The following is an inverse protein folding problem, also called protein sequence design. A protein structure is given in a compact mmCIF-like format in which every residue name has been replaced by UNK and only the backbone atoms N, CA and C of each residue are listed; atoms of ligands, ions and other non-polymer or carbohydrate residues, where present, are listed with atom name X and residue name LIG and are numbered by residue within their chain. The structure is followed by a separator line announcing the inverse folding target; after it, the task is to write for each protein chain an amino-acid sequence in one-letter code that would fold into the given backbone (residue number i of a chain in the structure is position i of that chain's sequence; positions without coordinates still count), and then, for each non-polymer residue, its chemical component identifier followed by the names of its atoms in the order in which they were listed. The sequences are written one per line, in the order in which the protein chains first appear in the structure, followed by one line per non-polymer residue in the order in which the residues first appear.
data_IF_721070746732
#
_entry.id   IF_721070746732
#
_cell.length_a   1.000
_cell.length_b   1.000
_cell.length_c   1.000
_cell.angle_alpha   90.00
_cell.angle_beta   90.00
_cell.angle_gamma   90.00
#
_symmetry.space_group_name_H-M   'P 1'
#
loop_
_entity.id
_entity.type
_entity.pdbx_description
1 polymer ?
#
# COMPACT_ATOMS: atom_id res chain seq x y z
N UNK A 1 14.11 25.73 -7.59
CA UNK A 1 13.13 24.26 -7.23
C UNK A 1 12.42 24.54 -8.82
N UNK A 2 12.63 22.73 -9.16
CA UNK A 2 12.13 22.66 -10.57
C UNK A 2 10.17 22.67 -9.59
N UNK A 3 9.28 23.44 -10.46
CA UNK A 3 8.10 23.23 -10.60
C UNK A 3 7.37 22.28 -12.24
N UNK A 4 6.12 22.04 -11.62
CA UNK A 4 5.47 21.35 -12.68
C UNK A 4 4.39 22.14 -13.01
N UNK A 5 3.78 22.23 -14.55
CA UNK A 5 2.68 22.87 -14.75
C UNK A 5 1.78 22.27 -14.94
N UNK A 6 0.27 22.65 -14.62
CA UNK A 6 -0.52 22.30 -15.10
C UNK A 6 -1.73 23.02 -15.66
N UNK A 7 -2.11 23.66 -16.95
CA UNK A 7 -2.21 24.65 -17.37
C UNK A 7 -1.85 26.22 -16.65
N UNK A 8 -3.34 26.96 -15.80
CA UNK A 8 -2.41 28.05 -15.25
C UNK A 8 -1.88 27.39 -13.72
N UNK A 9 -1.53 26.16 -13.21
CA UNK A 9 -1.07 26.16 -11.92
C UNK A 9 0.32 26.13 -11.89
N UNK A 10 1.27 26.44 -11.34
CA UNK A 10 2.70 25.82 -11.12
C UNK A 10 2.44 24.82 -9.88
N UNK A 11 3.07 23.57 -10.09
CA UNK A 11 3.27 23.22 -9.24
C UNK A 11 4.72 22.54 -8.77
N UNK A 12 4.62 22.83 -6.84
CA UNK A 12 5.96 22.21 -6.20
C UNK A 12 6.05 21.69 -5.23
N UNK A 13 6.89 19.92 -5.72
CA UNK A 13 6.87 19.20 -4.84
C UNK A 13 7.82 19.32 -3.38
N UNK A 14 7.79 19.46 -2.39
CA UNK A 14 8.90 19.13 -1.31
C UNK A 14 8.46 17.84 -0.54
N UNK A 15 9.16 17.77 0.55
CA UNK A 15 9.58 16.46 0.96
C UNK A 15 7.94 15.85 1.57
N UNK A 16 7.26 17.36 2.50
CA UNK A 16 6.27 16.88 3.73
C UNK A 16 5.16 17.75 2.95
N UNK A 17 4.77 18.52 1.81
CA UNK A 17 3.97 19.71 1.49
C UNK A 17 4.18 19.27 -0.10
N UNK A 18 3.21 20.17 -0.50
CA UNK A 18 3.06 20.53 -2.15
C UNK A 18 2.63 21.60 -1.99
N UNK A 19 3.12 22.67 -2.64
CA UNK A 19 3.06 24.27 -2.78
C UNK A 19 2.15 24.28 -4.28
N UNK A 20 1.31 24.76 -4.66
CA UNK A 20 0.67 25.07 -5.81
C UNK A 20 0.39 26.82 -5.84
N UNK A 21 0.99 27.52 -7.06
CA UNK A 21 0.91 28.74 -7.27
C UNK A 21 -0.34 29.15 -8.90
N UNK A 22 -1.14 30.12 -8.31
CA UNK A 22 -1.79 30.63 -9.18
C UNK A 22 -1.92 31.79 -9.41
N UNK A 23 -1.41 32.66 -10.71
CA UNK A 23 -1.28 33.94 -11.01
C UNK A 23 -2.90 34.62 -10.42
N UNK A 24 -2.60 36.12 -9.68
CA UNK A 24 -3.79 36.52 -9.65
C UNK A 24 -4.52 37.03 -11.23
N UNK A 25 -4.14 37.41 -12.30
CA UNK A 25 -4.55 37.98 -13.36
C UNK A 25 -5.29 36.53 -14.11
N UNK A 26 -5.33 35.38 -13.38
CA UNK A 26 -5.93 34.05 -13.89
C UNK A 26 -7.51 33.92 -12.51
N UNK A 27 -7.33 35.02 -11.52
CA UNK A 27 -8.39 34.99 -10.47
C UNK A 27 -8.78 35.78 -10.67
N UNK A 28 -10.00 36.28 -11.59
CA UNK A 28 -11.34 37.34 -12.19
C UNK A 28 -12.39 37.77 -10.48
N UNK A 29 -12.38 36.61 -10.15
CA UNK A 29 -13.15 36.70 -8.69
C UNK A 29 -12.60 36.11 -7.83
N UNK A 30 -12.45 36.42 -6.49
CA UNK A 30 -12.05 36.20 -5.05
C UNK A 30 -13.20 36.04 -3.71
N UNK A 31 -14.13 35.79 -4.01
CA UNK A 31 -14.64 35.99 -3.17
C UNK A 31 -15.43 34.33 -2.56
N UNK A 32 -14.84 33.34 -3.18
CA UNK A 32 -15.14 32.04 -2.89
C UNK A 32 -14.05 31.56 -3.39
N UNK A 33 -12.92 31.48 -3.58
CA UNK A 33 -11.84 31.27 -3.22
C UNK A 33 -11.23 30.26 -2.25
N UNK A 34 -11.82 30.75 -0.84
CA UNK A 34 -11.12 29.98 -0.02
C UNK A 34 -12.01 28.67 -0.16
N UNK A 35 -13.26 28.75 -0.33
CA UNK A 35 -13.93 27.61 0.14
C UNK A 35 -13.66 26.65 -0.42
N UNK A 36 -12.56 26.11 -0.96
CA UNK A 36 -11.68 25.34 -0.98
C UNK A 36 -11.30 24.16 -0.07
N UNK A 37 -11.01 25.48 1.56
CA UNK A 37 -10.25 24.67 2.68
C UNK A 37 -11.10 24.03 3.07
N UNK A 38 -12.16 23.45 2.54
CA UNK A 38 -13.47 22.36 3.31
C UNK A 38 -12.59 21.06 2.51
N UNK A 39 -12.42 20.19 3.93
CA UNK A 39 -11.86 18.83 3.71
C UNK A 39 -13.06 17.89 2.62
N UNK A 40 -12.09 17.28 1.55
CA UNK A 40 -13.36 16.42 0.41
C UNK A 40 -12.18 15.56 0.71
N UNK A 41 -13.09 14.10 0.73
CA UNK A 41 -12.40 12.50 0.89
C UNK A 41 -11.68 12.68 -0.98
N UNK A 42 -10.83 12.14 -0.75
CA UNK A 42 -9.94 11.98 -2.01
C UNK A 42 -9.08 12.93 -2.60
N UNK A 43 -9.13 14.56 -1.86
CA UNK A 43 -8.20 15.26 -1.94
C UNK A 43 -7.05 15.00 -1.00
N UNK A 44 -6.12 15.81 -1.09
CA UNK A 44 -5.12 16.60 -0.17
C UNK A 44 -5.85 17.53 1.00
N UNK A 45 -5.37 17.53 1.99
CA UNK A 45 -5.95 19.04 2.90
C UNK A 45 -4.92 20.12 2.94
N UNK A 46 -5.58 21.34 2.81
CA UNK A 46 -5.16 22.58 2.95
C UNK A 46 -4.43 22.64 3.94
N UNK A 47 -3.07 23.20 4.16
CA UNK A 47 -2.70 23.09 5.44
C UNK A 47 -2.78 24.98 5.74
N UNK A 48 -2.40 25.81 4.33
CA UNK A 48 -2.06 27.06 4.50
C UNK A 48 -2.35 27.32 2.83
N UNK A 49 -3.11 28.82 2.95
CA UNK A 49 -3.55 29.43 1.48
C UNK A 49 -3.51 30.80 1.44
N UNK A 50 -3.03 31.57 0.78
CA UNK A 50 -3.14 32.86 0.66
C UNK A 50 -2.47 33.83 -0.27
N UNK A 51 -2.69 34.86 -0.37
CA UNK A 51 -2.03 35.57 -1.68
C UNK A 51 -0.79 36.41 -1.77
N UNK A 52 0.29 35.78 -2.31
CA UNK A 52 1.59 37.09 -2.21
C UNK A 52 2.34 36.78 -3.41
N UNK A 53 3.30 37.80 -3.35
CA UNK A 53 3.51 38.95 -4.77
C UNK A 53 2.56 38.67 -6.08
N UNK A 54 1.47 38.81 -5.80
CA UNK A 54 -0.08 38.77 -7.01
C UNK A 54 -0.06 37.35 -7.46
N UNK A 55 -0.02 36.15 -6.33
CA UNK A 55 0.39 34.98 -6.86
C UNK A 55 -1.26 34.26 -5.55
N UNK A 56 -1.84 33.64 -6.04
CA UNK A 56 -2.56 32.92 -4.53
C UNK A 56 -1.30 31.50 -4.50
N UNK A 57 -1.00 31.16 -3.14
CA UNK A 57 0.07 30.18 -3.23
C UNK A 57 -1.35 29.05 -2.34
N UNK A 58 -0.98 28.02 -2.46
CA UNK A 58 -2.15 27.30 -1.79
C UNK A 58 -0.63 26.14 -1.13
N UNK A 59 -0.70 25.42 -0.02
CA UNK A 59 0.27 25.15 0.48
C UNK A 59 -0.71 23.33 1.07
N UNK A 60 -0.29 22.24 0.79
CA UNK A 60 -1.17 21.28 0.92
C UNK A 60 -0.26 20.43 1.78
N UNK A 61 -0.75 19.62 2.50
CA UNK A 61 0.14 18.22 3.45
C UNK A 61 0.17 17.26 2.71
N UNK A 62 1.39 16.72 2.42
CA UNK A 62 1.55 15.86 1.75
C UNK A 62 2.17 14.53 2.76
N UNK A 63 1.50 13.29 2.39
CA UNK A 63 1.30 12.06 3.35
C UNK A 63 3.09 11.41 2.62
N UNK A 64 4.00 11.35 3.59
CA UNK A 64 5.14 10.47 3.45
C UNK A 64 5.11 9.63 2.52
N UNK A 65 4.30 8.91 2.34
CA UNK A 65 3.87 7.36 1.73
C UNK A 65 3.33 7.70 0.16
N UNK A 66 2.86 8.83 -0.21
CA UNK A 66 2.56 9.21 -1.37
C UNK A 66 3.82 9.78 -2.27
N UNK A 67 3.79 9.26 -3.30
CA UNK A 67 4.23 9.82 -4.41
C UNK A 67 4.02 10.24 -5.82
N UNK A 68 4.28 11.64 -6.71
CA UNK A 68 3.68 11.89 -7.93
C UNK A 68 3.45 11.12 -8.74
N UNK A 69 2.07 10.76 -9.09
CA UNK A 69 2.19 9.47 -10.57
C UNK A 69 3.06 9.78 -11.54
N UNK A 70 3.47 11.22 -12.23
CA UNK A 70 4.24 11.04 -13.18
C UNK A 70 5.62 10.42 -12.98
N UNK A 71 6.05 9.45 -12.11
CA UNK A 71 7.29 9.33 -11.63
C UNK A 71 6.82 7.39 -12.01
N UNK A 72 5.59 7.03 -12.06
CA UNK A 72 5.59 5.81 -12.76
C UNK A 72 4.98 5.56 -14.01
N UNK A 73 4.97 6.78 -14.96
CA UNK A 73 4.88 7.05 -16.37
C UNK A 73 6.22 6.23 -16.65
N UNK A 74 7.07 5.44 -16.32
CA UNK A 74 8.38 4.74 -16.51
C UNK A 74 7.79 2.71 -16.17
N UNK A 75 6.73 2.78 -15.39
CA UNK A 75 6.34 1.64 -15.17
C UNK A 75 5.56 0.65 -16.04
N UNK A 76 5.74 -0.96 -15.68
CA UNK A 76 5.07 -1.53 -16.57
C UNK A 76 3.59 -0.73 -16.89
N UNK A 77 2.93 -1.63 -17.96
CA UNK A 77 1.76 -1.09 -18.72
C UNK A 77 0.65 -1.31 -17.51
N UNK A 78 0.88 -2.40 -16.88
CA UNK A 78 -0.45 -3.25 -16.28
C UNK A 78 -0.36 -3.23 -14.72
N UNK A 79 0.40 -1.98 -14.26
CA UNK A 79 0.79 -0.91 -13.25
C UNK A 79 -0.07 0.24 -13.41
N UNK A 80 0.18 0.94 -14.86
CA UNK A 80 -0.53 2.30 -15.35
C UNK A 80 -2.17 1.70 -15.57
N UNK A 81 -2.18 0.23 -15.98
CA UNK A 81 -3.59 0.17 -16.02
C UNK A 81 -4.19 0.04 -14.65
N UNK A 82 -4.11 -0.45 -13.80
CA UNK A 82 -4.49 -0.37 -12.64
C UNK A 82 -4.84 0.88 -12.26
N UNK A 83 -3.65 1.80 -12.12
CA UNK A 83 -3.96 3.24 -11.41
C UNK A 83 -4.99 3.94 -12.06
N UNK A 84 -5.05 3.69 -13.46
CA UNK A 84 -6.16 4.63 -14.43
C UNK A 84 -7.51 4.02 -13.78
N UNK A 85 -7.80 2.41 -13.69
CA UNK A 85 -8.82 2.00 -13.19
C UNK A 85 -9.18 2.33 -12.13
N UNK A 86 -8.10 2.50 -10.68
CA UNK A 86 -8.57 3.10 -9.55
C UNK A 86 -9.01 4.71 -9.73
N UNK A 87 -8.44 5.27 -10.47
CA UNK A 87 -8.66 6.72 -10.83
C UNK A 87 -10.44 6.40 -11.29
N UNK A 88 -10.76 5.97 -12.13
CA UNK A 88 -11.63 5.69 -12.90
C UNK A 88 -13.14 5.24 -11.80
N UNK A 89 -12.98 4.21 -10.68
CA UNK A 89 -13.59 3.98 -9.79
C UNK A 89 -13.73 5.36 -8.56
N UNK A 90 -12.64 5.96 -8.17
CA UNK A 90 -12.76 7.40 -7.44
C UNK A 90 -12.63 8.29 -8.16
N UNK A 91 -13.47 8.69 -8.64
CA UNK A 91 -13.58 9.64 -9.71
C UNK A 91 -14.07 10.86 -8.98
N UNK A 92 -13.19 12.14 -9.07
CA UNK A 92 -13.03 13.18 -7.90
C UNK A 92 -14.76 13.42 -8.27
N UNK A 93 -15.29 13.90 -6.93
CA UNK A 93 -16.84 15.25 -6.98
C UNK A 93 -16.31 16.07 -7.35
N UNK A 94 -15.57 16.76 -6.66
CA UNK A 94 -14.58 18.55 -7.07
C UNK A 94 -14.60 18.18 -8.31
N UNK A 95 -14.31 19.79 -9.08
CA UNK A 95 -13.96 19.82 -10.27
C UNK A 95 -12.22 20.43 -10.21
N UNK A 96 -11.55 19.11 -10.96
CA UNK A 96 -10.22 19.46 -10.83
C UNK A 96 -9.61 19.32 -12.22
N UNK A 97 -8.13 18.55 -12.17
CA UNK A 97 -7.82 18.31 -13.61
C UNK A 97 -6.91 16.82 -13.55
N UNK A 98 -7.41 16.01 -14.41
CA UNK A 98 -6.78 14.83 -14.59
C UNK A 98 -5.26 15.09 -15.30
N UNK A 99 -4.51 14.71 -14.34
CA UNK A 99 -3.36 15.20 -15.07
C UNK A 99 -1.76 14.48 -13.36
N UNK A 100 -1.22 13.86 -14.33
CA UNK A 100 -0.37 13.00 -13.44
C UNK A 100 0.57 14.12 -12.66
N UNK A 101 0.84 15.09 -12.41
CA UNK A 101 1.22 15.91 -11.38
C UNK A 101 0.40 16.75 -10.35
N UNK A 102 -1.62 16.22 -10.71
CA UNK A 102 -2.28 16.53 -9.81
C UNK A 102 -2.60 15.22 -8.86
N UNK A 103 -2.21 13.95 -9.32
CA UNK A 103 -2.35 12.98 -8.49
C UNK A 103 -1.34 12.45 -8.17
N UNK A 104 -1.04 12.10 -6.39
CA UNK A 104 -0.62 11.58 -5.87
C UNK A 104 -1.14 10.19 -5.99
N UNK A 105 0.07 8.87 -5.42
CA UNK A 105 0.33 7.73 -5.44
C UNK A 105 0.95 6.89 -4.07
N UNK A 106 0.02 6.19 -3.54
CA UNK A 106 0.64 5.14 -2.49
C UNK A 106 1.21 4.20 -3.05
N UNK A 107 -0.39 3.53 -3.39
CA UNK A 107 0.00 1.87 -4.33
C UNK A 107 -1.28 1.96 -5.61
N UNK A 108 -1.32 0.96 -6.18
CA UNK A 108 -2.44 1.42 -7.27
C UNK A 108 -3.57 1.26 -6.93
N UNK A 109 -4.29 0.77 -5.89
CA UNK A 109 -5.49 1.20 -5.12
C UNK A 109 -5.80 2.24 -4.10
N UNK A 110 -4.54 3.21 -3.58
CA UNK A 110 -5.01 4.44 -3.03
C UNK A 110 -4.03 6.08 -3.73
N UNK A 111 -4.99 6.75 -4.28
CA UNK A 111 -4.63 7.59 -5.08
C UNK A 111 -5.38 8.82 -4.26
N UNK A 112 -4.39 10.07 -4.28
CA UNK A 112 -4.84 11.39 -3.58
C UNK A 112 -5.16 12.34 -4.89
N UNK A 113 -6.29 13.15 -4.85
CA UNK A 113 -5.77 14.33 -6.01
C UNK A 113 -5.81 15.65 -5.48
N UNK A 114 -4.33 16.58 -5.63
CA UNK A 114 -3.57 17.52 -4.89
C UNK A 114 -4.49 18.68 -4.99
N UNK A 115 -5.30 19.30 -6.26
CA UNK A 115 -5.76 20.62 -6.32
C UNK A 115 -7.47 20.15 -6.86
N UNK A 116 -8.23 20.94 -6.02
CA UNK A 116 -9.43 21.06 -6.64
C UNK A 116 -10.04 22.66 -6.64
N UNK A 117 -10.74 22.93 -8.04
CA UNK A 117 -11.13 23.79 -7.85
C UNK A 117 -12.43 24.37 -6.96
N UNK A 118 -13.21 25.75 -6.86
CA UNK A 118 -14.22 25.95 -6.45
C UNK A 118 -15.39 25.80 -7.33
N UNK A 119 -16.85 25.56 -6.94
CA UNK A 119 -17.61 25.34 -7.83
C UNK A 119 -18.33 26.48 -8.39
N UNK A 120 -17.66 27.92 -7.77
CA UNK A 120 -18.26 28.60 -8.58
C UNK A 120 -17.23 29.24 -9.73
N UNK A 121 -16.45 28.58 -9.95
CA UNK A 121 -15.35 28.54 -11.56
C UNK A 121 -14.60 29.57 -10.92
N UNK A 122 -14.27 30.21 -9.96
CA UNK A 122 -13.37 31.13 -9.50
C UNK A 122 -11.60 30.86 -10.05
N UNK A 123 -11.46 29.52 -9.37
CA UNK A 123 -10.29 28.84 -9.60
C UNK A 123 -10.14 27.98 -10.59
N UNK A 124 -9.50 28.24 -11.24
CA UNK A 124 -8.65 27.21 -13.22
C UNK A 124 -9.14 25.97 -12.48
N UNK A 125 -9.92 24.99 -13.33
CA UNK A 125 -10.59 23.66 -13.83
C UNK A 125 -10.03 23.83 -15.07
N UNK A 126 -10.15 22.46 -15.51
CA UNK A 126 -10.30 21.78 -17.46
C UNK A 126 -11.66 21.97 -17.53
N UNK A 127 -11.81 22.81 -18.14
CA UNK A 127 -12.67 22.88 -19.49
C UNK A 127 -13.55 21.96 -20.32
N UNK A 128 -12.53 20.69 -20.49
CA UNK A 128 -13.06 19.57 -21.36
C UNK A 128 -14.19 18.65 -20.68
N UNK A 129 -15.18 18.27 -21.35
CA UNK A 129 -16.02 16.94 -20.93
C UNK A 129 -14.84 15.99 -20.01
N UNK A 130 -15.20 15.40 -19.50
CA UNK A 130 -15.21 14.34 -18.74
C UNK A 130 -13.93 13.17 -18.93
N UNK A 131 -15.09 13.13 -19.94
CA UNK A 131 -15.07 11.84 -21.23
C UNK A 131 -13.13 12.07 -21.64
N UNK A 132 -13.62 13.48 -22.41
CA UNK A 132 -11.83 13.86 -23.18
C UNK A 132 -11.04 14.42 -21.99
N UNK A 133 -11.44 14.62 -21.01
CA UNK A 133 -9.91 14.39 -19.78
C UNK A 133 -9.20 13.38 -19.75
N UNK A 134 -10.48 12.12 -19.65
CA UNK A 134 -9.88 10.89 -19.00
C UNK A 134 -9.33 10.26 -20.30
N UNK A 135 -9.80 10.39 -21.61
CA UNK A 135 -9.00 9.95 -23.15
C UNK A 135 -7.73 10.82 -23.06
N UNK A 136 -7.92 12.00 -22.87
CA UNK A 136 -6.31 12.47 -22.93
C UNK A 136 -5.32 12.68 -21.86
N UNK A 137 -5.69 12.23 -20.64
CA UNK A 137 -4.95 11.67 -19.54
C UNK A 137 -4.28 10.33 -19.80
N UNK A 138 -5.32 9.20 -19.88
CA UNK A 138 -4.94 8.24 -20.17
C UNK A 138 -3.62 8.05 -21.64
N UNK A 139 -3.85 9.07 -23.01
CA UNK A 139 -2.92 9.38 -23.95
C UNK A 139 -1.34 9.71 -23.34
N UNK A 140 -1.77 10.48 -22.51
CA UNK A 140 -0.65 11.55 -21.58
C UNK A 140 0.41 10.45 -20.81
N UNK A 141 -0.25 9.33 -20.30
CA UNK A 141 0.27 8.26 -19.27
C UNK A 141 1.02 7.52 -20.31
N UNK A 142 0.00 6.95 -21.09
CA UNK A 142 1.17 5.48 -22.10
C UNK A 142 1.78 5.61 -23.12
N UNK A 143 1.57 7.16 -24.07
CA UNK A 143 1.84 7.52 -25.17
C UNK A 143 3.13 8.71 -24.85
N UNK A 144 3.77 8.84 -25.94
CA UNK A 144 4.98 9.31 -26.19
C UNK A 144 4.84 10.91 -25.43
N UNK A 145 3.73 12.27 -26.11
CA UNK A 145 3.50 13.16 -25.95
C UNK A 145 3.00 13.40 -24.56
N UNK A 146 2.97 15.02 -24.08
CA UNK A 146 2.42 15.32 -23.25
C UNK A 146 1.37 15.48 -23.71
N UNK A 147 0.70 15.41 -21.92
CA UNK A 147 -0.90 15.98 -22.03
C UNK A 147 -1.51 17.01 -22.79
N UNK A 148 -0.60 18.38 -22.64
CA UNK A 148 -1.28 19.55 -23.71
C UNK A 148 -1.14 19.13 -25.24
N UNK A 149 0.00 18.52 -25.68
CA UNK A 149 -0.06 17.71 -27.10
C UNK A 149 -1.27 16.58 -27.25
N UNK A 150 -1.23 16.19 -26.55
CA UNK A 150 -2.68 15.90 -26.97
C UNK A 150 -3.91 16.40 -26.40
N UNK A 151 -4.38 17.05 -25.86
CA UNK A 151 -5.41 18.24 -25.75
C UNK A 151 -5.17 18.91 -26.63
N UNK A 152 -4.22 19.41 -27.91
CA UNK A 152 -4.35 20.18 -28.74
C UNK A 152 -5.05 19.52 -29.96
N UNK A 153 -4.78 18.35 -30.03
CA UNK A 153 -5.07 17.50 -31.70
C UNK A 153 -5.05 15.80 -30.95
N UNK A 154 -5.89 14.98 -30.66
CA UNK A 154 -5.58 14.03 -29.33
C UNK A 154 -5.76 12.77 -30.87
N UNK A 155 -6.48 12.65 -31.99
CA UNK A 155 -6.42 11.86 -33.09
C UNK A 155 -5.21 11.77 -33.95
N UNK A 156 -5.07 12.73 -34.25
CA UNK A 156 -4.04 12.81 -35.02
C UNK A 156 -2.70 12.42 -34.25
N UNK A 157 -2.57 13.01 -32.93
CA UNK A 157 -1.22 12.81 -32.00
C UNK A 157 -1.51 10.91 -32.04
N UNK A 158 -2.07 10.21 -31.98
CA UNK A 158 -2.46 9.04 -31.10
C UNK A 158 -2.40 8.65 -32.74
N UNK A 159 -2.99 8.95 -33.57
CA UNK A 159 -2.64 8.00 -34.83
C UNK A 159 -1.37 7.91 -35.86
N UNK A 160 -0.10 8.79 -35.26
CA UNK A 160 1.11 9.14 -35.42
C UNK A 160 1.81 8.40 -34.78
N UNK A 161 1.37 8.07 -33.30
CA UNK A 161 2.02 7.05 -32.62
C UNK A 161 1.47 5.80 -32.88
N UNK A 162 0.57 5.17 -32.92
CA UNK A 162 -0.21 4.40 -33.79
C UNK A 162 0.33 3.10 -32.36
N UNK A 163 0.00 3.75 -31.38
CA UNK A 163 -0.03 2.49 -30.20
C UNK A 163 -1.62 1.94 -30.15
N UNK A 164 -1.72 0.80 -29.93
CA UNK A 164 -2.74 0.04 -30.17
C UNK A 164 -4.17 0.35 -29.21
N UNK A 165 -3.49 -0.20 -27.66
CA UNK A 165 -4.67 0.71 -26.47
C UNK A 165 -4.52 2.60 -26.97
N UNK A 166 -4.37 3.02 -27.69
CA UNK A 166 -4.66 4.61 -27.38
C UNK A 166 -5.50 4.79 -28.32
N UNK A 167 -5.40 3.87 -29.99
CA UNK A 167 -6.30 3.86 -30.45
C UNK A 167 -7.44 3.40 -30.27
N UNK A 168 -7.80 2.60 -29.30
CA UNK A 168 -9.37 2.14 -28.70
C UNK A 168 -9.98 3.12 -27.78
N UNK A 169 -8.43 3.74 -27.17
CA UNK A 169 -9.09 4.70 -26.12
C UNK A 169 -9.95 6.31 -26.85
N UNK A 170 -9.34 6.73 -28.08
CA UNK A 170 -10.14 7.26 -28.73
C UNK A 170 -11.13 6.86 -29.14
N UNK A 171 -11.34 5.99 -29.40
CA UNK A 171 -12.38 5.40 -30.20
C UNK A 171 -13.62 5.37 -29.57
N UNK A 172 -13.31 5.56 -27.86
CA UNK A 172 -14.52 4.95 -26.98
C UNK A 172 -15.55 6.45 -27.30
N UNK A 173 -16.74 6.21 -27.04
CA UNK A 173 -17.68 7.12 -26.99
C UNK A 173 -18.74 7.37 -25.69
N UNK A 174 -18.31 6.90 -24.50
CA UNK A 174 -18.58 6.84 -22.87
C UNK A 174 -17.69 6.44 -21.97
N UNK A 175 -17.90 6.86 -21.11
CA UNK A 175 -17.34 6.26 -19.84
C UNK A 175 -17.04 5.08 -19.17
N UNK A 176 -18.53 4.14 -19.56
CA UNK A 176 -18.72 3.20 -19.32
C UNK A 176 -17.78 2.04 -20.84
N UNK A 177 -17.48 2.81 -21.60
CA UNK A 177 -16.65 1.84 -22.83
C UNK A 177 -15.15 2.10 -22.58
N UNK A 178 -14.62 3.36 -21.65
CA UNK A 178 -13.21 3.65 -20.99
C UNK A 178 -12.94 2.51 -19.91
N UNK A 179 -13.85 2.81 -19.43
CA UNK A 179 -13.81 1.28 -17.78
C UNK A 179 -13.63 -0.11 -18.37
N UNK A 180 -14.40 -0.54 -19.73
CA UNK A 180 -14.64 -1.58 -19.57
C UNK A 180 -12.94 -2.07 -20.73
N UNK A 181 -12.35 -0.91 -21.55
CA UNK A 181 -11.72 -1.21 -21.99
C UNK A 181 -10.24 -1.04 -21.39
N UNK A 182 -10.40 -0.60 -20.13
CA UNK A 182 -8.97 -0.26 -19.65
C UNK A 182 -8.70 -1.95 -18.29
N UNK A 183 -10.36 -2.26 -18.17
CA UNK A 183 -10.17 -3.84 -17.27
C UNK A 183 -9.91 -4.78 -18.48
N UNK A 184 -10.32 -4.85 -20.05
CA UNK A 184 -9.81 -5.76 -20.44
C UNK A 184 -8.27 -5.80 -20.79
N UNK A 185 -7.99 -4.62 -21.08
CA UNK A 185 -6.53 -3.98 -21.36
C UNK A 185 -5.77 -4.84 -20.14
N UNK A 186 -6.08 -4.46 -19.31
CA UNK A 186 -5.36 -4.36 -18.18
C UNK A 186 -5.21 -6.34 -17.93
N UNK A 187 -6.36 -6.90 -17.84
CA UNK A 187 -6.15 -8.41 -18.00
C UNK A 187 -5.15 -8.74 -18.74
N UNK A 188 -5.42 -8.67 -20.14
CA UNK A 188 -4.47 -8.93 -21.26
C UNK A 188 -3.02 -8.80 -21.01
N UNK A 189 -2.31 -7.51 -20.19
CA UNK A 189 -0.96 -7.52 -19.87
C UNK A 189 -0.78 -7.92 -18.90
N UNK A 190 -1.49 -8.31 -18.28
CA UNK A 190 -1.22 -8.88 -16.41
C UNK A 190 -1.02 -10.28 -17.46
N UNK A 191 -2.07 -11.16 -17.80
CA UNK A 191 -1.57 -12.41 -18.53
C UNK A 191 -0.65 -12.61 -19.64
N UNK A 192 0.08 -11.40 -20.37
CA UNK A 192 1.06 -11.77 -21.37
C UNK A 192 2.50 -11.53 -20.18
N UNK A 193 2.14 -10.45 -19.46
CA UNK A 193 3.49 -11.02 -18.19
C UNK A 193 3.34 -12.07 -17.62
N UNK A 194 2.62 -12.21 -16.96
CA UNK A 194 3.07 -14.03 -16.16
C UNK A 194 3.28 -14.68 -17.38
N UNK A 195 2.67 -14.90 -18.67
CA UNK A 195 3.44 -16.23 -19.15
C UNK A 195 4.82 -15.21 -20.07
N UNK A 196 5.29 -14.36 -20.21
CA UNK A 196 6.88 -14.13 -20.32
C UNK A 196 7.60 -14.45 -19.08
N UNK A 197 7.13 -14.11 -17.59
CA UNK A 197 7.83 -14.42 -16.17
C UNK A 197 8.05 -16.15 -16.22
N UNK A 198 7.02 -16.89 -16.89
CA UNK A 198 6.90 -18.03 -17.01
C UNK A 198 7.74 -18.63 -18.15
N UNK A 199 7.98 -18.30 -18.99
CA UNK A 199 9.00 -18.35 -20.22
C UNK A 199 10.80 -17.89 -19.79
N UNK A 200 10.98 -16.62 -19.37
CA UNK A 200 11.99 -16.71 -18.45
C UNK A 200 12.87 -17.68 -17.52
N UNK A 201 11.76 -18.27 -16.88
CA UNK A 201 12.35 -19.19 -15.78
C UNK A 201 12.32 -20.48 -16.15
N UNK A 202 12.02 -20.68 -17.56
CA UNK A 202 12.17 -21.73 -18.31
C UNK A 202 13.11 -21.81 -18.77
N UNK A 203 13.72 -21.12 -19.65
CA UNK A 203 14.80 -20.25 -20.41
C UNK A 203 16.55 -20.58 -19.54
N UNK A 204 16.00 -20.00 -18.21
CA UNK A 204 16.82 -19.64 -17.24
C UNK A 204 17.53 -20.95 -16.99
N UNK A 205 16.28 -21.83 -16.53
CA UNK A 205 17.06 -23.88 -16.26
C UNK A 205 17.48 -24.15 -17.07
N UNK A 206 17.95 -23.84 -18.57
CA UNK A 206 18.69 -23.90 -19.69
C UNK A 206 20.44 -23.30 -19.80
N UNK A 207 20.38 -22.28 -18.65
CA UNK A 207 21.49 -21.58 -18.57
C UNK A 207 22.28 -21.64 -17.65
N UNK A 208 22.69 -22.27 -17.30
CA UNK A 208 23.35 -22.33 -15.93
C UNK A 208 24.60 -21.25 -15.90
N UNK A 209 24.64 -21.04 -14.14
CA UNK A 209 25.78 -20.29 -13.43
C UNK A 209 26.24 -19.32 -14.12
N UNK A 210 26.39 -18.15 -14.18
CA UNK A 210 26.75 -16.70 -13.47
C UNK A 210 25.77 -15.73 -13.25
N UNK A 211 26.83 -14.68 -12.42
CA UNK A 211 25.80 -13.87 -11.64
C UNK A 211 24.04 -13.88 -10.79
N UNK A 212 24.50 -14.22 -9.31
CA UNK A 212 23.67 -13.95 -8.51
C UNK A 212 23.77 -12.34 -8.33
N UNK A 213 22.97 -11.51 -8.34
CA UNK A 213 22.83 -10.06 -8.00
C UNK A 213 21.71 -9.27 -8.56
N UNK A 214 20.32 -10.02 -9.44
CA UNK A 214 19.32 -9.01 -9.38
C UNK A 214 18.15 -9.86 -9.24
N UNK A 215 16.96 -9.35 -9.10
CA UNK A 215 15.36 -9.53 -9.13
C UNK A 215 15.14 -10.67 -7.90
N UNK A 216 15.03 -9.98 -6.54
CA UNK A 216 13.73 -10.67 -5.70
C UNK A 216 13.08 -9.45 -5.12
N UNK A 217 12.58 -8.83 -5.62
CA UNK A 217 11.56 -7.96 -5.09
C UNK A 217 10.62 -7.39 -5.54
N UNK A 218 10.19 -8.46 -6.90
CA UNK A 218 9.05 -8.23 -7.43
C UNK A 218 7.48 -9.43 -7.44
N UNK A 219 7.81 -10.32 -6.60
CA UNK A 219 6.91 -11.14 -6.66
C UNK A 219 6.17 -11.10 -5.76
N UNK A 220 6.11 -10.30 -4.81
CA UNK A 220 4.97 -10.82 -3.50
C UNK A 220 3.66 -9.37 -3.54
N UNK A 221 3.54 -8.80 -4.60
CA UNK A 221 2.56 -8.09 -4.77
C UNK A 221 1.72 -8.21 -5.83
N UNK A 222 2.06 -8.99 -6.63
CA UNK A 222 1.30 -9.72 -8.30
C UNK A 222 0.44 -10.83 -7.42
N UNK A 223 0.33 -11.59 -5.88
CA UNK A 223 -0.67 -12.57 -5.40
C UNK A 223 -2.32 -12.04 -5.06
N UNK A 224 -1.97 -10.89 -4.49
CA UNK A 224 -3.17 -9.64 -3.92
C UNK A 224 -4.01 -9.51 -4.55
N UNK A 225 -3.45 -9.26 -5.72
CA UNK A 225 -4.20 -8.61 -7.03
C UNK A 225 -5.29 -9.53 -7.86
N UNK A 226 -5.27 -10.68 -7.45
CA UNK A 226 -6.09 -11.74 -8.67
C UNK A 226 -7.67 -11.92 -8.05
N UNK A 227 -7.62 -11.64 -6.36
CA UNK A 227 -9.20 -11.67 -6.10
C UNK A 227 -10.43 -11.10 -5.92
N UNK A 228 -10.21 -9.56 -6.46
CA UNK A 228 -10.82 -8.85 -6.56
C UNK A 228 -11.70 -8.91 -8.45
N UNK A 229 -10.61 -9.09 -9.36
CA UNK A 229 -11.47 -9.00 -10.13
C UNK A 229 -11.78 -10.16 -11.43
N UNK A 230 -11.64 -11.56 -10.57
CA UNK A 230 -12.64 -12.83 -10.51
C UNK A 230 -13.90 -12.64 -10.69
N UNK A 231 -14.38 -12.05 -9.66
CA UNK A 231 -16.09 -11.51 -9.36
C UNK A 231 -16.48 -11.17 -10.72
N UNK A 232 -16.01 -10.68 -12.19
CA UNK A 232 -16.94 -9.71 -13.05
C UNK A 232 -16.95 -11.05 -14.24
N UNK A 233 -16.27 -12.06 -14.38
CA UNK A 233 -15.72 -13.11 -15.35
C UNK A 233 -16.56 -14.43 -15.35
N UNK A 234 -17.20 -14.84 -14.21
CA UNK A 234 -17.91 -16.28 -14.31
C UNK A 234 -19.09 -16.06 -15.76
N UNK A 235 -19.55 -15.10 -16.08
CA UNK A 235 -20.65 -15.31 -17.10
C UNK A 235 -20.15 -15.67 -18.19
N UNK A 236 -18.90 -15.87 -18.63
CA UNK A 236 -18.55 -15.74 -20.32
C UNK A 236 -17.44 -16.86 -20.70
N UNK A 237 -17.82 -17.56 -20.54
CA UNK A 237 -17.41 -19.18 -21.10
C UNK A 237 -16.40 -19.50 -20.98
N UNK A 238 -15.96 -21.18 -20.31
CA UNK A 238 -15.18 -21.50 -20.92
C UNK A 238 -14.90 -22.18 -22.53
N UNK A 239 -13.83 -22.36 -22.75
CA UNK A 239 -13.21 -23.15 -23.64
C UNK A 239 -11.84 -22.50 -24.12
N UNK A 240 -10.74 -22.04 -22.91
CA UNK A 240 -9.43 -21.94 -23.24
C UNK A 240 -8.31 -22.35 -22.05
N UNK A 241 -7.88 -23.64 -22.02
CA UNK A 241 -7.09 -24.04 -20.56
C UNK A 241 -7.14 -25.51 -21.20
N UNK A 242 -5.74 -25.66 -22.47
CA UNK A 242 -5.22 -26.82 -22.70
C UNK A 242 -3.76 -26.23 -22.75
N UNK A 243 -2.78 -25.98 -21.57
CA UNK A 243 -1.91 -26.79 -21.20
C UNK A 243 -1.31 -25.78 -20.09
N UNK A 244 -1.82 -25.66 -19.02
CA UNK A 244 -1.38 -25.79 -17.64
C UNK A 244 -0.69 -26.52 -16.83
N UNK A 245 0.39 -26.70 -16.19
CA UNK A 245 1.05 -27.61 -15.23
C UNK A 245 0.01 -28.14 -14.60
N UNK A 246 -0.10 -29.39 -14.26
CA UNK A 246 -1.00 -30.41 -13.41
C UNK A 246 -1.04 -29.89 -11.68
N UNK A 247 0.07 -29.01 -11.45
CA UNK A 247 -0.28 -28.18 -10.08
C UNK A 247 -1.07 -27.06 -10.07
N UNK A 248 -0.78 -26.02 -11.16
CA UNK A 248 -1.66 -24.95 -11.28
C UNK A 248 -2.66 -25.32 -11.34
N UNK A 249 -3.54 -26.11 -12.44
CA UNK A 249 -4.81 -26.75 -12.33
C UNK A 249 -5.54 -27.04 -11.42
N UNK A 250 -4.80 -28.05 -10.41
CA UNK A 250 -5.47 -28.21 -9.17
C UNK A 250 -5.92 -27.17 -8.47
N UNK A 251 -4.84 -25.91 -8.25
CA UNK A 251 -5.44 -24.95 -7.46
C UNK A 251 -6.39 -23.62 -8.13
N UNK A 252 -5.94 -23.88 -9.47
CA UNK A 252 -7.29 -23.09 -10.30
C UNK A 252 -8.65 -23.96 -10.28
N UNK A 253 -8.96 -25.10 -10.66
CA UNK A 253 -9.67 -26.01 -9.96
C UNK A 253 -10.36 -25.65 -8.49
N UNK A 254 -10.25 -25.67 -7.63
CA UNK A 254 -10.39 -25.52 -6.11
C UNK A 254 -10.49 -23.93 -6.24
N UNK A 255 -10.15 -23.02 -6.12
CA UNK A 255 -10.78 -21.75 -6.58
C UNK A 255 -11.62 -21.46 -7.92
N UNK A 256 -11.80 -22.23 -8.79
CA UNK A 256 -13.08 -22.23 -9.43
C UNK A 256 -14.43 -23.03 -8.88
N UNK A 257 -14.40 -24.17 -8.28
CA UNK A 257 -15.39 -24.31 -7.32
C UNK A 257 -15.74 -23.27 -6.56
N UNK A 258 -14.62 -22.92 -5.52
CA UNK A 258 -14.96 -21.48 -4.51
C UNK A 258 -16.08 -20.89 -5.06
N UNK A 259 -15.70 -20.19 -6.56
CA UNK A 259 -16.12 -18.77 -7.23
C UNK A 259 -18.11 -19.75 -7.84
N UNK A 260 -17.99 -20.80 -7.53
CA UNK A 260 -18.96 -21.67 -8.10
C UNK A 260 -19.70 -21.60 -6.65
N UNK A 261 -19.67 -21.83 -5.65
CA UNK A 261 -20.38 -21.83 -4.23
C UNK A 261 -20.53 -23.25 -4.29
N UNK A 262 -19.75 -24.14 -4.38
CA UNK A 262 -19.39 -25.77 -4.49
C UNK A 262 -18.41 -26.04 -3.41
N UNK A 263 -18.70 -25.60 -2.21
CA UNK A 263 -17.63 -26.06 -1.14
C UNK A 263 -17.54 -27.00 -0.67
N UNK A 264 -18.86 -27.70 -0.70
CA UNK A 264 -19.19 -28.74 -0.29
C UNK A 264 -18.68 -30.28 -0.64
N UNK A 265 -18.35 -30.48 -1.85
CA UNK A 265 -17.48 -31.32 -2.52
C UNK A 265 -15.94 -31.23 -2.62
N UNK A 266 -15.19 -29.98 -2.18
CA UNK A 266 -13.92 -29.89 -2.21
C UNK A 266 -12.63 -30.74 -1.49
N UNK A 267 -14.03 -30.78 -0.22
CA UNK A 267 -13.06 -32.42 0.64
C UNK A 267 -13.24 -33.82 0.12
N UNK A 268 -13.99 -33.77 -0.71
CA UNK A 268 -13.94 -35.32 -1.44
C UNK A 268 -12.95 -35.21 -2.78
N UNK A 269 -12.93 -34.55 -3.69
CA UNK A 269 -11.87 -34.23 -4.89
C UNK A 269 -10.79 -34.05 -5.04
N UNK A 270 -10.30 -33.29 -3.21
CA UNK A 270 -9.22 -33.91 -3.09
C UNK A 270 -9.03 -34.88 -2.90
N UNK A 271 -9.24 -35.43 -1.97
CA UNK A 271 -8.95 -36.86 -1.95
C UNK A 271 -9.29 -37.79 -3.11
N UNK A 272 -9.75 -37.48 -3.96
CA UNK A 272 -9.80 -38.18 -5.38
C UNK A 272 -8.74 -37.98 -5.80
N UNK A 273 -8.06 -36.20 -5.94
CA UNK A 273 -6.76 -35.88 -6.56
C UNK A 273 -5.69 -36.17 -5.81
N UNK A 274 -5.50 -37.30 -5.02
CA UNK A 274 -4.86 -37.68 -3.95
C UNK A 274 -3.61 -36.71 -3.55
N UNK A 275 -4.23 -35.27 -2.99
CA UNK A 275 -3.36 -34.49 -2.83
C UNK A 275 -2.58 -34.21 -1.33
N UNK A 276 -1.21 -33.90 -1.20
CA UNK A 276 -0.16 -33.68 -0.02
C UNK A 276 -0.99 -32.67 0.95
N UNK A 277 -0.87 -33.12 2.13
CA UNK A 277 -1.35 -32.42 3.21
C UNK A 277 -1.32 -30.81 3.03
N UNK A 278 0.27 -30.63 2.83
CA UNK A 278 0.27 -29.04 2.42
C UNK A 278 -0.15 -27.96 1.57
N UNK A 279 -0.70 -28.55 0.39
CA UNK A 279 -1.35 -28.65 -0.68
C UNK A 279 -2.97 -28.59 -0.11
N UNK A 280 -3.70 -29.35 0.70
CA UNK A 280 -5.12 -29.10 1.22
C UNK A 280 -4.82 -27.67 2.08
N UNK A 281 -4.04 -28.20 3.23
CA UNK A 281 -3.88 -26.59 4.28
C UNK A 281 -3.62 -25.38 3.80
N UNK A 282 -2.74 -25.61 1.93
CA UNK A 282 -2.75 -24.06 1.14
C UNK A 282 -4.44 -23.83 0.49
N UNK A 283 -4.99 -24.71 -0.22
CA UNK A 283 -6.33 -24.50 -0.39
C UNK A 283 -7.05 -24.03 0.71
N UNK A 284 -7.47 -24.71 1.67
CA UNK A 284 -8.23 -24.13 3.04
C UNK A 284 -7.64 -22.70 3.79
N UNK A 285 -6.86 -22.48 3.90
CA UNK A 285 -6.15 -21.05 3.96
C UNK A 285 -6.55 -19.96 2.82
N UNK A 286 -6.24 -20.91 1.59
CA UNK A 286 -6.90 -19.63 0.60
C UNK A 286 -8.72 -19.29 0.30
N UNK A 287 -9.27 -20.03 1.16
CA UNK A 287 -10.71 -20.73 1.44
C UNK A 287 -11.78 -19.68 2.31
N UNK A 288 -10.29 -19.38 3.41
CA UNK A 288 -11.07 -18.95 4.69
C UNK A 288 -11.57 -20.34 5.58
N UNK A 289 -11.28 -20.53 4.76
CA UNK A 289 -12.09 -22.45 5.88
C UNK A 289 -10.24 -22.79 6.47
N UNK A 290 -10.19 -22.14 7.75
CA UNK A 290 -8.81 -21.90 8.64
C UNK A 290 -8.67 -23.27 9.40
N UNK A 291 -10.56 -23.37 10.07
CA UNK A 291 -10.47 -24.79 11.10
C UNK A 291 -9.98 -25.55 10.19
N UNK A 292 -10.66 -26.33 9.01
CA UNK A 292 -10.06 -27.43 8.51
C UNK A 292 -8.54 -27.81 7.88
N UNK A 293 -7.53 -26.21 7.38
CA UNK A 293 -6.71 -25.78 7.74
C UNK A 293 -5.88 -26.63 8.55
N UNK A 294 -6.07 -26.41 10.07
CA UNK A 294 -6.00 -26.28 10.83
C UNK A 294 -5.40 -27.76 11.51
N UNK A 295 -6.92 -28.45 11.28
CA UNK A 295 -7.76 -29.89 11.05
C UNK A 295 -6.40 -31.15 11.09
N UNK A 296 -6.03 -30.12 9.27
CA UNK A 296 -5.55 -30.96 8.61
C UNK A 296 -3.87 -31.00 9.39
N UNK A 297 -3.12 -29.58 9.45
CA UNK A 297 -2.20 -29.76 9.83
C UNK A 297 -2.17 -28.33 10.88
N UNK A 298 -1.79 -29.11 12.41
CA UNK A 298 -1.96 -28.03 13.31
C UNK A 298 -0.32 -26.81 13.23
N UNK A 299 0.21 -26.81 12.55
CA UNK A 299 1.19 -25.96 12.56
C UNK A 299 0.62 -25.03 11.41
N UNK A 300 -0.45 -24.94 11.10
CA UNK A 300 -1.21 -23.52 9.79
C UNK A 300 -1.17 -22.97 10.32
N UNK A 301 -1.50 -22.70 12.01
CA UNK A 301 -1.95 -21.59 12.64
C UNK A 301 -1.33 -20.27 12.61
N UNK A 302 -0.03 -20.32 12.32
CA UNK A 302 1.20 -19.07 12.21
C UNK A 302 0.86 -18.75 10.77
N UNK A 303 0.47 -19.66 9.79
CA UNK A 303 0.57 -18.90 8.38
C UNK A 303 -0.54 -18.07 8.30
N UNK A 304 -1.53 -18.53 9.55
CA UNK A 304 -2.94 -18.21 9.07
C UNK A 304 -3.19 -16.97 9.74
N UNK A 305 -2.57 -16.73 10.96
CA UNK A 305 -2.68 -15.41 11.54
C UNK A 305 -1.94 -14.31 10.76
N UNK A 306 -0.55 -14.98 10.25
CA UNK A 306 0.18 -13.44 9.95
C UNK A 306 -0.30 -13.55 8.80
N UNK A 307 -1.31 -14.18 7.54
CA UNK A 307 -1.86 -14.04 6.39
C UNK A 307 -2.58 -12.72 6.72
N UNK A 308 -3.79 -13.19 7.98
CA UNK A 308 -4.80 -12.44 8.40
C UNK A 308 -4.55 -11.13 9.06
N UNK A 309 -3.36 -10.62 9.59
CA UNK A 309 -2.81 -9.81 10.29
C UNK A 309 -2.03 -8.63 8.54
N UNK A 310 -1.44 -9.19 8.04
CA UNK A 310 -0.86 -8.45 7.07
C UNK A 310 -1.78 -8.08 5.91
N UNK A 311 -3.21 -8.83 5.82
CA UNK A 311 -4.14 -8.34 5.24
C UNK A 311 -5.05 -7.47 6.24
N UNK A 312 -5.16 -6.49 7.32
CA UNK A 312 -5.32 -5.70 8.22
C UNK A 312 -6.61 -6.22 8.70
N UNK A 313 -7.04 -7.87 9.09
CA UNK A 313 -8.26 -8.38 9.29
C UNK A 313 -8.41 -8.81 10.91
N UNK A 314 -7.74 -7.39 11.52
CA UNK A 314 -7.33 -8.13 13.04
C UNK A 314 -9.11 -8.50 13.10
N UNK A 315 -9.94 -8.14 13.54
CA UNK A 315 -11.51 -8.59 13.37
C UNK A 315 -11.00 -9.88 13.67
N UNK A 316 -10.93 -10.70 12.43
CA UNK A 316 -10.89 -11.79 11.82
C UNK A 316 -10.22 -12.53 12.58
N UNK A 317 -8.69 -12.32 13.26
CA UNK A 317 -8.00 -12.36 14.25
C UNK A 317 -8.58 -12.99 15.40
N UNK A 318 -9.29 -11.91 15.95
CA UNK A 318 -10.26 -11.72 17.26
C UNK A 318 -11.25 -12.96 17.72
N UNK A 319 -11.71 -13.35 16.48
CA UNK A 319 -13.33 -13.77 16.39
C UNK A 319 -12.75 -15.67 15.87
N UNK A 320 -11.15 -15.66 15.08
CA UNK A 320 -10.91 -16.85 14.91
C UNK A 320 -11.08 -18.08 16.20
N UNK A 321 -11.41 -19.43 15.68
CA UNK A 321 -11.30 -20.47 16.37
C UNK A 321 -10.98 -21.62 16.09
N UNK A 322 -9.52 -22.17 16.63
CA UNK A 322 -8.77 -22.62 15.99
C UNK A 322 -8.44 -23.68 17.80
N UNK A 323 -9.47 -24.84 17.70
CA UNK A 323 -9.27 -25.71 18.76
C UNK A 323 -8.05 -26.36 19.15
N UNK A 324 -7.55 -25.72 19.96
CA UNK A 324 -6.14 -25.99 20.77
C UNK A 324 -4.98 -25.58 20.45
N UNK A 325 -5.55 -24.10 19.26
CA UNK A 325 -4.15 -23.28 18.90
C UNK A 325 -3.42 -22.54 20.27
N UNK A 326 -2.33 -22.71 20.85
CA UNK A 326 -1.79 -21.87 22.03
C UNK A 326 -1.38 -20.40 20.96
N UNK A 327 -0.74 -20.84 19.73
CA UNK A 327 -0.04 -19.42 19.00
C UNK A 327 -1.48 -18.65 18.79
N UNK A 328 -2.89 -19.67 18.52
CA UNK A 328 -3.98 -18.07 18.21
C UNK A 328 -4.58 -17.35 19.49
N UNK A 329 -4.52 -18.49 20.99
CA UNK A 329 -4.49 -17.57 22.13
C UNK A 329 -3.75 -16.62 22.36
N UNK A 330 -2.02 -16.49 22.07
CA UNK A 330 -1.01 -15.90 22.29
C UNK A 330 -1.40 -14.59 21.47
N UNK A 331 -1.82 -14.39 20.36
CA UNK A 331 -1.78 -13.83 18.93
C UNK A 331 -3.05 -12.94 19.25
N UNK A 332 -4.15 -13.20 19.80
CA UNK A 332 -5.51 -12.52 20.33
C UNK A 332 -5.17 -11.96 21.83
N UNK A 333 -4.19 -12.89 22.68
CA UNK A 333 -4.23 -12.12 23.88
C UNK A 333 -3.16 -10.94 23.60
N UNK A 334 -2.60 -10.83 22.79
CA UNK A 334 -1.84 -9.68 22.55
C UNK A 334 -2.55 -8.50 21.78
N UNK A 335 -3.22 -9.17 20.81
CA UNK A 335 -4.35 -7.80 20.21
C UNK A 335 -5.67 -7.28 20.94
N UNK A 336 -6.26 -7.89 21.99
CA UNK A 336 -7.11 -7.52 22.92
C UNK A 336 -6.49 -7.00 24.35
N UNK A 337 -5.34 -7.29 25.07
CA UNK A 337 -4.93 -6.72 25.96
C UNK A 337 -4.73 -5.38 26.05
N UNK A 338 -5.21 -4.88 27.11
CA UNK A 338 -5.37 -3.31 27.62
C UNK A 338 -3.75 -3.20 28.33
N UNK A 339 -3.67 -4.07 29.31
CA UNK A 339 -2.82 -4.05 30.33
C UNK A 339 -1.15 -4.47 29.86
N UNK A 340 -0.46 -3.75 29.11
CA UNK A 340 0.61 -4.43 28.59
C UNK A 340 1.84 -5.37 28.93
N UNK A 341 1.86 -5.25 30.67
CA UNK A 341 2.29 -6.24 31.29
C UNK A 341 1.74 -7.63 31.42
N UNK A 342 0.92 -7.34 31.09
CA UNK A 342 0.33 -9.30 30.98
C UNK A 342 1.06 -10.03 29.61
N UNK A 343 1.73 -9.77 28.61
CA UNK A 343 2.65 -9.56 27.74
C UNK A 343 4.18 -9.92 28.15
N UNK A 344 4.47 -9.65 29.28
CA UNK A 344 5.90 -10.00 29.95
C UNK A 344 6.29 -11.53 29.53
N UNK A 345 4.66 -12.33 30.18
CA UNK A 345 5.50 -13.97 30.37
C UNK A 345 5.32 -14.20 28.63
N UNK A 346 4.89 -13.79 27.50
CA UNK A 346 5.16 -14.03 26.38
C UNK A 346 6.27 -13.55 25.40
N UNK A 347 7.56 -12.52 25.82
CA UNK A 347 8.45 -12.36 25.80
C UNK A 347 9.44 -13.26 26.81
N UNK A 348 9.48 -14.56 25.81
CA UNK A 348 10.58 -15.92 26.77
C UNK A 348 11.44 -15.93 25.39
N UNK A 349 12.53 -16.41 25.79
CA UNK A 349 14.01 -16.82 24.61
C UNK A 349 13.16 -17.28 23.58
N UNK A 350 12.65 -18.25 23.52
CA UNK A 350 11.86 -19.24 22.60
C UNK A 350 10.36 -18.34 21.50
N UNK A 351 9.59 -17.33 22.22
CA UNK A 351 9.07 -16.76 21.31
C UNK A 351 8.93 -16.33 19.81
N UNK A 352 7.98 -16.93 19.28
CA UNK A 352 8.15 -16.18 17.24
C UNK A 352 8.23 -14.65 17.24
N UNK A 353 9.02 -14.89 16.38
CA UNK A 353 9.74 -13.29 15.88
C UNK A 353 8.36 -12.37 15.87
N UNK A 354 6.94 -13.37 15.02
CA UNK A 354 5.75 -12.71 14.95
C UNK A 354 5.65 -11.98 15.46
N UNK A 355 5.42 -13.07 16.70
CA UNK A 355 4.07 -12.04 17.96
C UNK A 355 5.15 -11.59 18.86
N UNK A 356 6.60 -11.34 18.71
CA UNK A 356 7.41 -10.30 19.48
C UNK A 356 6.78 -9.05 18.84
N UNK A 357 7.02 -9.00 17.54
CA UNK A 357 6.52 -8.07 15.77
C UNK A 357 5.38 -7.31 16.76
N UNK A 358 4.16 -8.08 17.41
CA UNK A 358 2.87 -7.61 17.46
C UNK A 358 2.95 -7.04 18.59
N UNK A 359 3.77 -7.25 19.50
CA UNK A 359 4.21 -6.80 21.39
C UNK A 359 4.62 -5.41 20.90
N UNK A 360 5.81 -5.31 20.05
CA UNK A 360 6.68 -4.68 19.95
C UNK A 360 5.77 -3.39 19.31
N UNK A 361 5.16 -3.70 18.06
CA UNK A 361 4.20 -2.29 17.87
C UNK A 361 3.67 -1.88 18.40
N UNK A 362 2.49 -2.68 19.67
CA UNK A 362 1.69 -1.93 20.48
C UNK A 362 2.31 -1.82 21.60
N UNK A 363 3.50 -1.78 21.87
CA UNK A 363 4.49 -0.94 23.28
C UNK A 363 4.87 0.20 22.75
N UNK A 364 5.13 0.01 21.30
CA UNK A 364 5.47 1.77 20.48
C UNK A 364 4.17 2.62 20.61
N UNK A 365 2.67 2.12 20.20
CA UNK A 365 2.00 2.62 20.30
C UNK A 365 1.42 3.41 21.48
N UNK A 366 1.49 2.32 22.60
CA UNK A 366 1.30 2.84 23.81
C UNK A 366 3.04 3.68 24.71
N UNK A 367 3.36 3.70 24.23
CA UNK A 367 5.31 4.08 24.78
C UNK A 367 5.26 3.66 26.09
N UNK A 368 5.18 2.12 26.00
CA UNK A 368 5.16 1.72 27.35
C UNK A 368 7.20 0.68 27.03
N UNK A 369 7.47 1.38 28.16
CA UNK A 369 9.23 1.61 28.22
C UNK A 369 9.77 0.04 28.91
N UNK A 370 8.93 -0.69 29.61
CA UNK A 370 9.18 -1.56 30.27
C UNK A 370 9.36 -2.88 29.51
N UNK A 371 8.49 -3.03 28.61
CA UNK A 371 8.44 -3.76 27.32
C UNK A 371 9.47 -3.42 26.08
N UNK A 372 9.61 -2.80 25.35
CA UNK A 372 10.93 -2.21 24.88
C UNK A 372 11.83 -2.75 25.45
N UNK A 373 12.25 -1.99 26.74
CA UNK A 373 13.35 -2.58 27.14
C UNK A 373 13.74 -3.85 27.21
N UNK A 374 12.78 -5.06 27.67
CA UNK A 374 12.66 -6.58 27.40
C UNK A 374 13.31 -6.66 25.95
N UNK A 375 12.55 -6.14 25.20
CA UNK A 375 12.59 -6.59 23.66
C UNK A 375 14.19 -6.21 23.27
N UNK A 376 14.62 -5.13 23.46
CA UNK A 376 15.88 -4.58 23.53
C UNK A 376 17.01 -5.61 24.13
N UNK A 377 16.57 -5.81 25.49
CA UNK A 377 17.49 -6.60 26.30
C UNK A 377 17.33 -8.57 25.07
N UNK A 378 16.51 -8.65 24.95
CA UNK A 378 16.35 -9.72 23.96
C UNK A 378 17.10 -10.24 22.61
N UNK A 379 17.20 -9.00 22.48
CA UNK A 379 17.76 -8.53 20.80
C UNK A 379 19.36 -8.44 20.96
N UNK A 380 20.11 -8.03 22.04
CA UNK A 380 21.25 -7.85 22.67
C UNK A 380 21.90 -9.01 23.14
N UNK A 381 21.18 -9.87 23.72
CA UNK A 381 21.40 -11.41 24.11
C UNK A 381 21.49 -12.18 22.91
N UNK A 382 21.58 -11.90 21.53
CA UNK A 382 21.76 -12.65 20.48
C UNK A 382 20.91 -14.18 20.37
N UNK A 383 19.30 -13.44 21.29
CA UNK A 383 18.46 -14.68 20.59
C UNK A 383 17.58 -14.83 19.11
N UNK A 384 17.00 -16.28 18.90
CA UNK A 384 16.77 -16.39 17.65
C UNK A 384 15.79 -15.30 17.64
N UNK A 385 15.57 -14.38 17.85
CA UNK A 385 14.14 -13.50 17.66
C UNK A 385 14.80 -12.39 16.14
N UNK A 386 14.13 -12.63 14.98
CA UNK A 386 14.44 -11.48 14.12
C UNK A 386 13.51 -10.71 14.12
N UNK A 387 13.40 -9.36 14.25
CA UNK A 387 12.63 -8.48 13.57
C UNK A 387 12.91 -7.36 12.45
N UNK A 388 12.00 -7.33 11.97
CA UNK A 388 12.77 -5.59 10.69
C UNK A 388 13.42 -4.53 11.10
N UNK A 389 14.38 -4.02 10.69
CA UNK A 389 15.20 -3.35 10.87
C UNK A 389 14.39 -2.30 11.21
N UNK A 390 13.64 -1.74 10.31
CA UNK A 390 13.07 -0.79 10.67
C UNK A 390 12.15 -0.49 11.91
N UNK A 391 11.99 -1.56 12.44
CA UNK A 391 10.80 -1.86 13.49
C UNK A 391 12.12 -1.91 14.98
N UNK A 392 13.12 -2.15 14.69
CA UNK A 392 13.99 -1.95 15.74
C UNK A 392 14.61 -0.44 16.00
N UNK A 393 15.00 0.04 15.07
CA UNK A 393 14.83 1.37 14.97
C UNK A 393 14.00 2.27 15.78
N UNK A 394 12.74 1.55 15.39
CA UNK A 394 11.70 2.48 15.99
C UNK A 394 11.50 2.21 17.82
N UNK A 395 11.75 0.98 18.04
CA UNK A 395 12.12 0.32 19.27
C UNK A 395 13.01 1.39 20.28
N UNK A 396 14.44 1.62 19.08
CA UNK A 396 15.61 2.49 20.18
C UNK A 396 14.88 4.08 20.38
N UNK A 397 14.75 4.79 18.95
CA UNK A 397 13.90 6.18 19.03
C UNK A 397 12.42 6.24 20.08
N UNK A 398 11.75 5.15 20.47
CA UNK A 398 11.00 5.72 21.50
C UNK A 398 11.56 5.13 22.48
N UNK A 399 12.47 4.56 23.37
CA UNK A 399 13.50 4.20 24.34
C UNK A 399 13.91 5.67 24.61
N UNK A 400 14.51 5.82 23.33
CA UNK A 400 15.38 7.78 23.46
C UNK A 400 14.45 8.42 24.34
N UNK A 401 13.15 9.03 23.28
CA UNK A 401 12.33 9.85 23.03
C UNK A 401 11.30 9.82 24.96
N UNK A 402 11.26 8.27 25.12
CA UNK A 402 10.69 7.96 26.48
C UNK A 402 11.79 8.58 27.61
N UNK A 403 13.32 8.56 27.39
CA UNK A 403 14.41 8.96 28.37
C UNK A 403 14.51 10.44 28.52
N UNK A 404 13.97 10.85 27.22
CA UNK A 404 13.79 12.21 26.91
C UNK A 404 12.55 12.86 27.74
N UNK A 405 11.77 12.68 27.64
CA UNK A 405 10.52 13.17 28.42
C UNK A 405 10.73 13.05 29.78
N UNK A 406 11.62 11.66 30.25
CA UNK A 406 11.45 11.48 31.80
C UNK A 406 12.75 12.82 32.46
N UNK A 407 13.81 12.76 31.70
CA UNK A 407 14.77 13.99 31.99
C UNK A 407 13.90 15.42 32.17
N UNK A 408 12.87 15.53 31.14
CA UNK A 408 12.33 16.97 31.19
C UNK A 408 11.38 17.07 32.59
N UNK A 409 10.91 15.61 33.20
CA UNK A 409 9.96 15.79 34.33
C UNK A 409 11.03 15.89 35.44
N UNK A 410 12.19 15.15 35.34
CA UNK A 410 13.08 14.88 36.61
C UNK A 410 13.55 16.58 36.55
N UNK A 411 13.06 17.21 35.86
CA UNK A 411 13.80 18.87 35.74
C UNK A 411 13.13 19.71 36.74
N UNK A 412 11.42 19.31 36.73
CA UNK A 412 10.49 20.27 36.66
C UNK A 412 9.73 19.55 38.47
N UNK A 413 10.32 18.31 38.42
CA UNK A 413 9.69 17.94 39.94
C UNK A 413 10.37 18.55 40.91
N UNK A 414 9.57 19.32 41.52
CA UNK A 414 10.17 19.97 42.88
C UNK A 414 10.11 18.73 44.06
N UNK A 415 9.65 17.93 44.13
CA UNK A 415 9.85 16.80 45.30
C UNK A 415 11.09 15.86 45.09
N UNK A 416 12.01 16.20 44.56
CA UNK A 416 13.50 15.37 44.13
C UNK A 416 14.25 16.49 44.35
N UNK A 417 15.34 16.29 45.77
CA UNK A 417 16.78 16.91 45.54
C UNK A 417 17.46 16.98 44.65
N UNK A 418 18.55 17.91 44.51
CA UNK A 418 19.21 18.13 43.52
C UNK A 418 20.45 17.14 43.53
N UNK A 419 20.61 16.29 44.10
CA UNK A 419 21.57 15.07 44.11
C UNK A 419 20.79 13.91 43.72
N UNK A 420 19.59 13.91 43.83
CA UNK A 420 18.96 12.52 42.95
C UNK A 420 18.73 13.47 41.79
N UNK A 421 18.10 14.45 41.01
CA UNK A 421 18.19 14.66 40.22
C UNK A 421 19.27 14.59 39.09
N UNK A 422 20.85 15.25 39.34
CA UNK A 422 21.66 14.78 39.24
C UNK A 422 21.82 13.27 38.56
N UNK A 423 22.08 12.36 39.90
CA UNK A 423 21.51 11.12 39.57
C UNK A 423 20.92 10.74 38.37
N UNK A 424 20.01 10.95 38.69
CA UNK A 424 18.71 10.36 37.73
C UNK A 424 19.29 10.49 35.90
N UNK A 425 19.05 11.80 36.36
CA UNK A 425 19.95 12.50 34.26
C UNK A 425 21.13 11.91 33.84
N UNK A 426 22.10 11.84 34.95
CA UNK A 426 23.38 11.24 34.66
C UNK A 426 22.81 9.51 34.12
N UNK A 427 22.05 8.83 34.74
CA UNK A 427 21.74 7.01 34.03
C UNK A 427 20.87 6.94 32.93
N UNK A 428 19.84 8.16 33.09
CA UNK A 428 19.17 8.63 31.27
C UNK A 428 20.54 9.06 30.28
N UNK A 429 20.54 9.73 30.72
CA UNK A 429 21.62 10.02 29.62
C UNK A 429 23.36 9.20 29.26
N UNK A 430 23.36 8.51 30.35
CA UNK A 430 24.40 7.13 29.95
C UNK A 430 23.27 6.05 29.07
N UNK A 431 21.88 5.79 29.40
CA UNK A 431 21.27 4.84 28.88
C UNK A 431 21.14 5.69 27.35
N UNK A 432 20.72 6.89 27.00
CA UNK A 432 20.79 7.31 25.60
C UNK A 432 21.66 6.90 24.82
N UNK A 433 23.34 7.33 25.55
CA UNK A 433 24.18 7.20 24.54
C UNK A 433 24.77 5.61 24.30
N UNK A 434 23.89 4.78 25.17
CA UNK A 434 24.28 3.39 25.19
C UNK A 434 22.95 2.85 23.36
N UNK A 435 21.69 3.88 23.87
CA UNK A 435 21.03 3.28 22.58
C UNK A 435 21.03 3.55 21.43
N UNK A 436 21.81 4.83 21.52
CA UNK A 436 22.24 5.74 20.18
C UNK A 436 23.27 5.08 19.25
N UNK A 437 24.13 4.35 20.49
CA UNK A 437 25.50 3.45 19.71
C UNK A 437 24.93 2.15 19.13
N UNK A 438 24.34 1.89 20.12
CA UNK A 438 23.29 0.44 19.64
C UNK A 438 22.58 0.99 18.16
N UNK A 439 22.10 1.62 18.47
CA UNK A 439 21.23 1.90 16.98
C UNK A 439 22.38 2.19 15.69
N UNK A 440 23.53 2.90 16.12
CA UNK A 440 24.45 3.30 14.92
C UNK A 440 25.36 1.65 13.96
N UNK A 441 25.04 0.98 15.09
CA UNK A 441 25.60 -0.22 14.91
C UNK A 441 24.73 -1.32 14.16
N UNK A 442 23.85 -1.16 14.04
CA UNK A 442 22.48 -1.61 12.81
C UNK A 442 22.68 -0.97 11.28
#
# INVERSE_FOLDING_TARGET
MRYRLIDQLQVYYQKETVLIQINEKELPKQDHIFDIEESVKGFLEIEEMGFKDKKLEIIYACPTDYSPLYQYRQFADFYKLEIVQTILNQRPTEPTFYHMANILVKNTKEILFIYKADHYGELPYSRLEELDQIKTFICSLFGQYSLEKYQKDIERTVKKENHPLLLEVIDCHSMEEIEQLIRDALTMEQRAYFEKVQRQESREKTMKRTNRLFQSSLIVAGILLYACTVLFLVQSKEKAVKQVNEENKIEVQFLNKIIEGDSKNIESDMKKMNLSKEKQVGIYIQLGEYEKAYEIDKQSDKKIIQLLYKQGKIDQIKELSLAGSTYLEDAQMILNTKELSDLLPLLQVDTDSFLVELIAKKAIEKKDATILTTIRTQLLDNSSIKLPQKLVSLIYDTLIQLNTDELEKIYSDSSLSEEQKKTKTNELLKENNELLTEKANE
#
